data_IF_301550108836
#
_entry.id   IF_301550108836
#
_cell.length_a   1.000
_cell.length_b   1.000
_cell.length_c   1.000
_cell.angle_alpha   90.00
_cell.angle_beta   90.00
_cell.angle_gamma   90.00
#
_symmetry.space_group_name_H-M   'P 1'
#
loop_
_entity.id
_entity.type
_entity.pdbx_description
1 polymer ?
#
# COMPACT_ATOMS: atom_id res chain seq x y z
N UNK A 1 -24.85 -15.25 90.31
CA UNK A 1 -23.78 -14.55 91.37
C UNK A 1 -22.43 -14.23 90.90
N UNK A 2 -22.08 -13.28 90.60
CA UNK A 2 -21.08 -12.60 89.80
C UNK A 2 -19.77 -13.24 88.43
N UNK A 3 -19.60 -12.61 87.74
CA UNK A 3 -19.28 -11.10 87.94
C UNK A 3 -19.33 -10.71 86.58
N UNK A 4 -19.30 -9.57 86.00
CA UNK A 4 -19.41 -8.04 85.36
C UNK A 4 -17.89 -8.10 84.66
N UNK A 5 -17.38 -8.31 83.28
CA UNK A 5 -16.69 -7.71 83.16
C UNK A 5 -16.16 -6.57 81.83
N UNK A 6 -14.89 -5.66 82.09
CA UNK A 6 -15.58 -4.30 81.26
C UNK A 6 -14.91 -3.84 80.05
N UNK A 7 -15.68 -3.98 79.21
CA UNK A 7 -14.91 -3.30 77.99
C UNK A 7 -13.61 -2.11 78.03
N UNK A 8 -12.56 -2.14 77.17
CA UNK A 8 -11.51 -1.39 76.95
C UNK A 8 -12.12 -0.90 75.64
N UNK A 9 -12.71 0.42 75.16
CA UNK A 9 -12.21 0.92 74.03
C UNK A 9 -11.12 1.56 73.74
N UNK A 10 -10.30 0.96 72.79
CA UNK A 10 -8.67 1.38 72.23
C UNK A 10 -9.42 2.54 71.16
N UNK A 11 -9.54 3.68 71.02
CA UNK A 11 -9.86 4.77 70.47
C UNK A 11 -8.13 5.03 69.64
N UNK A 12 -8.59 4.33 67.99
CA UNK A 12 -7.11 4.08 66.96
C UNK A 12 -7.40 5.56 66.09
N UNK A 13 -6.78 6.85 66.25
CA UNK A 13 -6.81 7.92 65.56
C UNK A 13 -6.35 7.65 64.44
N UNK A 14 -7.06 7.01 63.02
CA UNK A 14 -6.40 6.70 62.34
C UNK A 14 -6.16 8.03 61.54
N UNK A 15 -4.81 8.08 61.11
CA UNK A 15 -4.62 9.44 60.36
C UNK A 15 -5.01 9.03 58.64
N UNK A 16 -6.39 9.20 57.93
CA UNK A 16 -6.57 9.31 56.63
C UNK A 16 -5.30 10.66 55.90
N UNK A 17 -4.44 9.81 55.26
CA UNK A 17 -3.38 10.10 54.29
C UNK A 17 -4.88 10.31 52.77
N UNK A 18 -5.26 11.47 52.35
CA UNK A 18 -5.49 11.70 51.55
C UNK A 18 -4.77 12.23 50.37
N UNK A 19 -4.76 10.88 49.65
CA UNK A 19 -3.82 10.50 48.50
C UNK A 19 -4.76 11.39 47.49
N UNK A 20 -4.84 12.61 47.38
CA UNK A 20 -5.53 13.24 46.01
C UNK A 20 -4.48 12.73 44.76
N UNK A 21 -5.87 12.21 44.19
CA UNK A 21 -5.25 11.69 42.61
C UNK A 21 -3.84 12.99 41.75
N UNK A 22 -3.01 12.42 41.96
CA UNK A 22 -2.09 13.47 41.15
C UNK A 22 -2.29 13.07 39.71
N UNK A 23 -3.12 13.73 38.78
CA UNK A 23 -3.56 13.67 37.50
C UNK A 23 -2.69 14.33 36.66
N UNK A 24 -1.48 12.91 36.77
CA UNK A 24 -0.63 14.08 35.62
C UNK A 24 -1.20 14.01 34.33
N UNK A 25 -1.28 15.17 33.79
CA UNK A 25 -1.60 15.92 32.35
C UNK A 25 -0.81 15.57 31.57
N UNK A 26 -1.38 14.71 30.84
CA UNK A 26 -1.44 13.69 29.69
C UNK A 26 -0.87 14.76 28.45
N UNK A 27 0.40 14.91 28.23
CA UNK A 27 1.22 15.66 27.19
C UNK A 27 0.30 14.92 25.94
N UNK A 28 -0.35 15.89 25.52
CA UNK A 28 -0.80 14.93 23.74
C UNK A 28 -0.09 14.40 22.92
N UNK A 29 -0.03 13.43 23.07
CA UNK A 29 1.08 13.07 22.04
C UNK A 29 0.73 13.51 20.55
N UNK A 30 2.39 13.79 20.38
CA UNK A 30 2.02 15.05 18.84
C UNK A 30 1.81 14.49 17.90
N UNK A 31 0.43 14.64 16.99
CA UNK A 31 0.50 13.34 15.66
C UNK A 31 1.67 13.97 14.74
N UNK A 32 1.73 12.92 14.09
CA UNK A 32 2.79 13.20 12.53
C UNK A 32 2.23 14.42 11.79
N UNK A 33 3.37 15.57 11.80
CA UNK A 33 3.38 16.73 10.85
C UNK A 33 4.61 16.29 9.92
N UNK A 34 4.22 17.22 8.98
CA UNK A 34 5.40 16.97 7.60
C UNK A 34 6.69 17.49 8.18
N UNK A 35 7.37 17.65 7.93
CA UNK A 35 8.86 18.25 7.78
C UNK A 35 9.43 18.70 6.49
N UNK A 36 10.23 19.50 6.89
CA UNK A 36 11.41 20.43 6.34
C UNK A 36 10.36 21.49 5.13
N UNK A 37 10.68 21.20 3.53
CA UNK A 37 9.89 21.49 2.54
C UNK A 37 8.39 21.00 2.37
N UNK A 38 8.24 20.00 2.96
CA UNK A 38 6.87 19.40 2.94
C UNK A 38 5.75 19.97 3.78
N UNK A 39 6.24 21.07 4.59
CA UNK A 39 5.70 21.78 5.54
C UNK A 39 4.87 22.87 4.83
N UNK A 40 5.57 23.70 3.74
CA UNK A 40 4.70 24.04 2.37
C UNK A 40 3.76 23.83 1.00
N UNK A 41 3.60 22.34 1.33
CA UNK A 41 2.48 21.76 0.68
C UNK A 41 1.02 21.99 1.21
N UNK A 42 0.53 22.95 0.13
CA UNK A 42 -0.68 22.92 0.50
C UNK A 42 -2.01 21.87 0.58
N UNK A 43 -2.71 21.80 1.37
CA UNK A 43 -3.44 21.00 1.59
C UNK A 43 -5.11 21.36 1.37
N UNK A 44 -5.66 20.55 0.54
CA UNK A 44 -6.87 21.12 0.15
C UNK A 44 -8.26 20.24 0.16
N UNK A 45 -9.40 20.70 0.51
CA UNK A 45 -10.43 19.74 0.64
C UNK A 45 -11.19 19.85 -0.97
N UNK A 46 -11.16 19.16 -1.92
CA UNK A 46 -11.86 18.70 -3.19
C UNK A 46 -12.17 17.82 -3.51
N UNK A 47 -13.25 17.27 -4.15
CA UNK A 47 -13.44 15.48 -4.06
C UNK A 47 -13.60 15.60 -5.16
N UNK A 48 -13.71 16.74 -6.52
CA UNK A 48 -13.72 16.95 -7.74
C UNK A 48 -12.50 16.31 -8.24
N UNK A 49 -11.55 17.32 -7.56
CA UNK A 49 -10.27 16.95 -8.23
C UNK A 49 -9.33 15.40 -7.80
N UNK A 50 -9.89 15.44 -6.59
CA UNK A 50 -9.81 13.41 -6.38
C UNK A 50 -10.56 12.61 -7.00
N UNK A 51 -11.82 12.95 -8.16
CA UNK A 51 -12.26 12.09 -8.39
C UNK A 51 -13.06 11.18 -7.80
N UNK A 52 -13.37 11.27 -6.88
CA UNK A 52 -13.90 10.41 -5.67
C UNK A 52 -12.75 9.48 -4.94
N UNK A 53 -11.52 9.60 -5.03
CA UNK A 53 -10.61 9.03 -4.13
C UNK A 53 -10.64 9.60 -3.13
N UNK A 54 -9.77 8.89 -2.11
CA UNK A 54 -9.82 9.75 -0.78
C UNK A 54 -9.00 10.84 -1.02
N UNK A 55 -8.27 10.79 -1.25
CA UNK A 55 -6.84 12.42 -1.74
C UNK A 55 -6.13 11.89 -2.89
N UNK A 56 -5.51 12.75 -3.79
CA UNK A 56 -4.45 12.56 -4.87
C UNK A 56 -3.53 14.03 -4.53
N UNK A 57 -2.38 13.85 -5.15
CA UNK A 57 -1.15 14.80 -5.06
C UNK A 57 -1.00 15.67 -6.59
N UNK A 58 -0.53 16.81 -6.58
CA UNK A 58 -0.14 17.13 -7.74
C UNK A 58 1.68 17.27 -7.35
N UNK A 59 2.13 16.56 -8.23
CA UNK A 59 3.74 17.38 -8.26
C UNK A 59 3.81 19.07 -8.32
N UNK A 60 5.30 19.07 -8.13
CA UNK A 60 5.21 20.22 -8.33
C UNK A 60 5.05 21.06 -9.60
N UNK A 61 4.69 22.26 -9.65
CA UNK A 61 4.50 22.91 -10.68
C UNK A 61 4.80 24.53 -10.71
N UNK A 62 4.54 25.33 -12.10
CA UNK A 62 4.43 26.70 -11.97
C UNK A 62 3.49 27.32 -10.71
N UNK A 63 2.88 26.82 -10.59
CA UNK A 63 1.25 26.89 -9.67
C UNK A 63 1.57 27.03 -8.53
N UNK A 64 1.90 25.56 -8.10
CA UNK A 64 1.92 24.57 -6.81
C UNK A 64 3.57 24.29 -6.80
N UNK A 65 4.82 25.39 -6.34
CA UNK A 65 6.34 25.25 -6.47
C UNK A 65 6.17 23.87 -5.50
N UNK A 66 5.46 23.66 -4.44
CA UNK A 66 6.20 22.86 -3.53
C UNK A 66 5.21 21.52 -4.16
N UNK A 67 4.28 21.31 -4.52
CA UNK A 67 3.37 20.69 -5.13
C UNK A 67 1.91 21.10 -4.63
N UNK A 68 0.96 20.15 -4.13
CA UNK A 68 -0.22 20.08 -3.48
C UNK A 68 -0.89 18.35 -3.59
N UNK A 69 -1.81 18.84 -2.37
CA UNK A 69 -2.60 17.82 -2.05
C UNK A 69 -4.18 18.22 -2.05
N UNK A 70 -4.85 16.90 -2.65
CA UNK A 70 -6.26 17.71 -2.31
C UNK A 70 -6.87 15.96 -1.55
N UNK A 71 -7.77 16.87 -0.94
CA UNK A 71 -8.26 15.53 -0.26
C UNK A 71 -9.83 15.42 -0.04
N UNK A 72 -10.82 14.22 -0.14
CA UNK A 72 -12.37 13.75 -0.13
C UNK A 72 -12.52 14.28 1.12
N UNK A 73 -13.51 14.75 2.27
CA UNK A 73 -13.55 14.34 3.29
C UNK A 73 -14.71 13.62 3.50
N UNK A 74 -15.50 13.30 2.53
CA UNK A 74 -16.71 12.37 2.90
C UNK A 74 -16.22 10.94 2.80
N UNK A 75 -15.34 10.50 1.46
CA UNK A 75 -14.89 9.41 1.32
C UNK A 75 -13.93 9.31 2.78
N UNK A 76 -13.10 10.55 3.70
CA UNK A 76 -12.34 10.09 4.81
C UNK A 76 -13.22 10.01 5.73
N UNK A 77 -14.30 10.39 5.91
CA UNK A 77 -15.35 10.19 6.79
C UNK A 77 -16.28 9.04 6.39
N UNK A 78 -16.01 8.00 5.40
CA UNK A 78 -16.81 6.70 5.20
C UNK A 78 -15.86 5.97 5.87
N UNK A 79 -14.42 5.85 5.58
CA UNK A 79 -13.32 5.23 5.90
C UNK A 79 -13.33 5.20 7.55
N UNK A 80 -13.28 6.49 7.93
CA UNK A 80 -13.28 6.37 9.58
C UNK A 80 -14.55 6.21 10.29
N UNK A 81 -15.80 6.00 9.25
CA UNK A 81 -17.04 5.06 10.14
C UNK A 81 -16.72 3.76 10.22
N UNK A 82 -15.79 2.89 9.27
CA UNK A 82 -15.32 2.01 9.13
C UNK A 82 -14.28 0.98 10.50
N UNK A 83 -13.24 1.91 10.20
CA UNK A 83 -12.08 2.09 11.01
C UNK A 83 -11.64 3.26 11.91
N UNK A 84 -11.97 4.10 12.43
CA UNK A 84 -11.89 4.83 13.10
C UNK A 84 -9.53 5.54 12.89
N UNK A 85 -9.54 6.68 12.23
CA UNK A 85 -8.27 6.98 12.21
C UNK A 85 -7.95 6.42 10.58
N UNK A 86 -8.12 5.66 10.68
CA UNK A 86 -7.68 4.93 9.53
C UNK A 86 -7.33 5.76 7.58
N UNK A 87 -8.10 7.23 7.79
CA UNK A 87 -8.28 8.12 6.95
C UNK A 87 -6.96 8.81 6.87
N UNK A 88 -6.82 9.18 7.88
CA UNK A 88 -5.33 9.82 8.45
C UNK A 88 -3.93 9.03 7.59
N UNK A 89 -3.72 7.65 7.38
CA UNK A 89 -3.32 7.13 6.44
C UNK A 89 -2.55 7.90 5.32
N UNK A 90 -3.95 8.14 4.29
CA UNK A 90 -3.81 8.24 2.87
C UNK A 90 -3.36 10.27 2.43
N UNK A 91 -3.46 10.87 3.87
CA UNK A 91 -2.71 12.04 3.64
C UNK A 91 -1.45 11.71 3.86
N UNK A 92 -0.92 11.30 4.74
CA UNK A 92 0.74 10.54 5.09
C UNK A 92 1.25 9.92 3.62
N UNK A 93 0.18 9.27 2.77
CA UNK A 93 0.62 8.65 1.77
C UNK A 93 0.75 9.30 0.64
N UNK A 94 -0.31 10.69 0.24
CA UNK A 94 0.00 11.66 -0.38
C UNK A 94 1.18 12.38 0.18
N UNK A 95 1.96 12.61 0.74
CA UNK A 95 3.00 13.09 1.11
C UNK A 95 3.92 12.45 0.74
N UNK A 96 4.00 11.03 0.86
CA UNK A 96 4.92 10.40 0.17
C UNK A 96 5.38 10.03 -1.22
N UNK A 97 3.93 10.65 -1.66
CA UNK A 97 4.15 10.70 -3.50
C UNK A 97 5.10 12.05 -3.74
N UNK A 98 4.80 13.18 -3.09
CA UNK A 98 5.59 14.49 -3.50
C UNK A 98 7.02 14.41 -2.86
N UNK A 99 7.07 13.44 -1.27
CA UNK A 99 8.43 13.64 -0.81
C UNK A 99 8.94 12.49 -2.12
N UNK A 100 9.28 11.57 -2.56
CA UNK A 100 9.35 10.76 -3.02
C UNK A 100 9.43 10.97 -4.99
N UNK A 101 8.73 12.01 -5.12
CA UNK A 101 8.61 12.36 -6.48
C UNK A 101 7.76 11.60 -7.59
N UNK A 102 7.33 10.48 -6.95
CA UNK A 102 6.85 9.31 -7.38
C UNK A 102 5.34 8.68 -7.30
N UNK A 103 4.73 8.26 -8.69
CA UNK A 103 3.54 8.15 -9.10
C UNK A 103 3.40 6.34 -8.42
N UNK A 104 4.26 5.82 -7.95
CA UNK A 104 4.06 4.62 -7.50
C UNK A 104 3.66 4.29 -6.16
N UNK A 105 2.16 3.85 -5.78
CA UNK A 105 1.43 3.82 -4.77
C UNK A 105 2.20 2.69 -3.76
N UNK A 106 2.89 1.35 -4.28
CA UNK A 106 3.90 0.94 -3.11
C UNK A 106 4.77 1.81 -2.53
N UNK A 107 5.21 2.48 -3.34
CA UNK A 107 6.67 3.17 -2.27
C UNK A 107 5.78 4.58 -1.30
N UNK A 108 4.71 5.12 -2.14
CA UNK A 108 3.85 6.27 -1.38
C UNK A 108 3.68 5.17 -0.23
N UNK A 109 2.67 4.38 0.11
CA UNK A 109 2.32 2.96 1.30
C UNK A 109 3.38 2.92 2.10
N UNK A 110 4.71 2.41 1.37
CA UNK A 110 5.92 1.90 2.59
C UNK A 110 6.15 3.79 3.14
N UNK A 111 6.67 4.87 2.27
CA UNK A 111 6.51 5.93 2.91
C UNK A 111 6.30 6.10 4.22
N UNK A 112 4.61 6.25 4.01
CA UNK A 112 3.38 6.74 5.44
C UNK A 112 4.02 5.57 6.37
N UNK A 113 3.97 4.31 5.74
CA UNK A 113 3.82 3.36 6.69
C UNK A 113 5.50 3.95 8.12
N UNK A 114 6.53 4.30 7.62
CA UNK A 114 7.57 4.40 8.27
C UNK A 114 7.34 5.74 8.75
N UNK A 115 7.03 6.75 8.33
CA UNK A 115 6.80 7.97 8.71
C UNK A 115 6.03 7.68 9.84
N UNK A 116 4.45 7.03 9.90
CA UNK A 116 3.86 7.18 11.25
C UNK A 116 4.35 6.08 12.10
N UNK A 117 5.15 5.42 11.66
CA UNK A 117 5.52 4.53 12.80
C UNK A 117 6.90 5.37 13.47
N UNK A 118 7.27 6.29 13.47
CA UNK A 118 7.93 6.96 14.26
C UNK A 118 7.33 8.01 15.15
N UNK A 119 6.43 8.04 15.15
CA UNK A 119 5.32 9.02 15.95
C UNK A 119 4.42 7.53 16.91
N UNK A 120 4.71 7.84 17.99
CA UNK A 120 4.31 6.76 18.91
C UNK A 120 2.73 6.66 19.02
N UNK A 121 2.24 8.32 19.06
CA UNK A 121 1.07 7.89 19.17
C UNK A 121 -0.21 7.79 17.30
N UNK A 122 0.90 7.39 16.53
CA UNK A 122 0.04 7.25 14.96
C UNK A 122 0.07 5.54 15.17
N UNK A 123 0.74 4.55 16.11
CA UNK A 123 0.34 3.23 16.18
C UNK A 123 -1.20 3.01 15.88
N UNK A 124 -2.05 3.53 16.79
CA UNK A 124 -3.65 3.93 16.34
C UNK A 124 -3.10 3.79 14.70
N UNK A 125 -3.49 4.89 14.24
CA UNK A 125 -3.71 4.81 12.68
C UNK A 125 -3.36 3.52 11.88
N UNK A 126 -1.52 3.10 12.15
CA UNK A 126 -0.88 2.01 11.76
C UNK A 126 -1.93 1.04 11.25
N UNK A 127 -2.20 0.37 12.67
CA UNK A 127 -3.44 -0.64 13.49
C UNK A 127 -4.83 -0.55 12.53
N UNK A 128 -5.29 0.73 12.56
CA UNK A 128 -6.73 1.05 11.77
C UNK A 128 -6.34 0.85 10.47
N UNK A 129 -5.54 1.13 9.59
CA UNK A 129 -5.09 1.07 8.34
C UNK A 129 -5.02 -0.34 7.66
N UNK A 130 -4.15 -1.01 8.53
CA UNK A 130 -3.89 -2.36 8.60
C UNK A 130 -5.60 -3.35 7.94
N UNK A 131 -6.50 -2.64 9.13
CA UNK A 131 -7.19 -3.97 9.61
C UNK A 131 -8.91 -2.96 8.24
N UNK A 132 -8.50 -1.68 7.56
CA UNK A 132 -9.07 -1.24 6.59
C UNK A 132 -8.93 -2.24 5.20
N UNK A 133 -7.41 -2.12 5.34
CA UNK A 133 -7.11 -3.09 4.05
C UNK A 133 -7.21 -4.14 4.05
N UNK A 134 -7.36 -5.25 5.26
CA UNK A 134 -7.59 -6.25 5.41
C UNK A 134 -9.15 -6.60 5.06
N UNK A 135 -9.83 -5.70 5.28
CA UNK A 135 -11.49 -5.55 5.07
C UNK A 135 -11.62 -5.54 3.76
N UNK A 136 -10.94 -4.84 2.68
CA UNK A 136 -10.58 -4.48 1.10
C UNK A 136 -10.37 -6.01 0.82
N UNK A 137 -9.73 -7.02 1.40
CA UNK A 137 -9.54 -8.34 1.25
C UNK A 137 -8.78 -8.69 0.31
N UNK A 138 -9.17 -9.77 -0.82
CA UNK A 138 -8.65 -9.52 -2.09
C UNK A 138 -9.18 -8.88 -3.28
N UNK A 139 -10.10 -8.42 -3.27
CA UNK A 139 -10.41 -6.94 -4.04
C UNK A 139 -8.75 -6.14 -4.39
N UNK A 140 -9.32 -6.23 -5.94
CA UNK A 140 -7.65 -6.26 -7.02
C UNK A 140 -7.83 -4.36 -7.50
N UNK A 141 -6.80 -3.83 -7.25
CA UNK A 141 -6.91 -2.29 -8.02
C UNK A 141 -5.55 -2.59 -8.62
N UNK A 142 -5.96 -2.39 -10.23
CA UNK A 142 -4.47 -2.16 -10.68
C UNK A 142 -3.79 -0.84 -10.26
N UNK A 143 -3.64 -0.18 -9.48
CA UNK A 143 -2.43 0.74 -8.93
C UNK A 143 -2.23 -0.08 -7.76
N UNK A 144 -2.93 -0.17 -6.97
CA UNK A 144 -2.66 -0.61 -5.28
C UNK A 144 -2.67 -1.90 -4.81
N UNK A 145 -2.63 -2.89 -5.96
CA UNK A 145 -2.81 -4.37 -5.45
C UNK A 145 -4.10 -5.11 -4.79
N UNK A 146 -3.80 -5.97 -3.88
CA UNK A 146 -5.01 -6.39 -3.04
C UNK A 146 -5.02 -5.17 -1.90
N UNK A 147 -5.91 -5.70 -1.33
CA UNK A 147 -6.10 -5.12 0.38
C UNK A 147 -5.15 -5.45 1.07
N UNK A 148 -4.70 -6.76 0.99
CA UNK A 148 -4.11 -7.98 1.44
C UNK A 148 -2.30 -7.72 1.52
N UNK A 149 -2.34 -7.05 0.27
CA UNK A 149 -0.81 -6.61 -0.82
C UNK A 149 -0.35 -5.02 0.14
N UNK A 150 -1.91 -4.72 0.16
CA UNK A 150 -1.43 -3.10 0.99
C UNK A 150 -1.07 -3.34 2.35
N UNK A 151 -1.84 -4.33 3.26
CA UNK A 151 -1.81 -4.39 4.45
C UNK A 151 -0.79 -5.50 4.86
N UNK A 152 -0.15 -5.76 4.38
CA UNK A 152 1.25 -6.77 4.72
C UNK A 152 2.49 -5.41 4.19
N UNK A 153 2.51 -4.71 2.90
CA UNK A 153 3.42 -4.02 2.94
C UNK A 153 3.62 -2.84 3.63
N UNK A 154 2.60 -2.60 3.95
CA UNK A 154 2.14 -1.55 5.23
C UNK A 154 3.02 -1.99 6.87
N UNK A 155 2.21 -2.78 7.51
CA UNK A 155 2.87 -3.73 8.34
C UNK A 155 4.28 -3.94 8.59
N UNK A 156 4.61 -4.74 7.00
CA UNK A 156 6.44 -4.92 7.17
C UNK A 156 6.95 -3.03 7.19
N UNK A 157 6.79 -2.34 6.69
CA UNK A 157 7.23 -1.44 6.66
C UNK A 157 7.13 -0.50 7.38
N UNK A 158 6.34 -0.32 8.43
CA UNK A 158 6.55 0.39 9.61
C UNK A 158 7.00 -0.95 10.55
N UNK A 159 7.12 -1.69 10.92
CA UNK A 159 8.12 -3.17 11.40
C UNK A 159 7.04 -2.90 13.12
N UNK A 160 5.59 -3.55 12.44
CA UNK A 160 4.29 -3.96 13.12
C UNK A 160 4.90 -5.37 13.22
N UNK A 161 4.99 -6.16 14.54
CA UNK A 161 4.98 -7.54 14.79
C UNK A 161 4.32 -8.04 14.21
N UNK A 162 3.91 -9.28 13.75
CA UNK A 162 3.12 -10.49 13.60
C UNK A 162 2.02 -11.02 14.15
N UNK A 163 2.86 -10.92 15.76
CA UNK A 163 1.14 -11.09 17.15
C UNK A 163 0.33 -9.78 16.75
N UNK A 164 1.26 -8.95 16.24
CA UNK A 164 -0.42 -7.27 16.02
C UNK A 164 -0.91 -7.47 15.07
N UNK A 165 -1.04 -8.10 14.16
CA UNK A 165 -1.55 -8.20 12.57
C UNK A 165 -2.78 -8.64 12.64
N UNK A 166 -3.66 -8.41 11.86
CA UNK A 166 -5.12 -9.40 11.67
C UNK A 166 -4.67 -10.81 11.08
N UNK A 167 -5.66 -11.99 11.72
CA UNK A 167 -5.43 -12.89 11.52
C UNK A 167 -5.92 -13.12 9.81
N UNK A 168 -6.79 -12.93 9.08
CA UNK A 168 -6.18 -13.29 7.63
C UNK A 168 -5.23 -12.86 6.83
N UNK A 169 -4.13 -11.69 7.15
CA UNK A 169 -3.83 -11.06 7.04
C UNK A 169 -2.18 -12.05 7.42
N UNK A 170 -2.20 -12.30 8.38
CA UNK A 170 -0.86 -13.61 8.89
C UNK A 170 -1.30 -14.81 8.30
N UNK A 171 -2.38 -15.31 7.61
CA UNK A 171 -3.20 -16.27 6.88
C UNK A 171 -2.43 -16.10 5.52
N UNK A 172 -3.02 -14.76 5.12
CA UNK A 172 -2.20 -14.43 3.32
C UNK A 172 -0.71 -14.50 3.72
N UNK A 173 -0.32 -13.63 4.41
CA UNK A 173 1.21 -13.95 4.38
C UNK A 173 2.04 -15.16 4.27
N UNK A 174 1.82 -16.17 5.71
CA UNK A 174 1.88 -17.37 4.90
C UNK A 174 1.79 -17.96 3.78
N UNK A 175 0.70 -17.48 3.21
CA UNK A 175 0.28 -17.97 1.58
C UNK A 175 0.92 -18.08 0.68
N UNK A 176 1.82 -16.80 0.59
CA UNK A 176 2.47 -15.94 -0.10
C UNK A 176 4.04 -16.54 -0.22
N UNK A 177 4.07 -16.43 1.33
CA UNK A 177 5.54 -17.59 1.61
C UNK A 177 5.87 -18.76 1.36
N UNK A 178 4.81 -19.58 1.02
CA UNK A 178 5.16 -20.77 0.67
C UNK A 178 4.49 -20.97 -1.03
N UNK A 179 4.30 -19.76 -1.58
CA UNK A 179 3.93 -19.45 -2.92
C UNK A 179 5.54 -19.31 -3.63
N UNK A 180 6.04 -18.16 -2.58
CA UNK A 180 7.79 -18.13 -2.95
C UNK A 180 8.47 -19.15 -2.87
N UNK A 181 8.32 -20.00 -1.77
CA UNK A 181 9.34 -21.15 -1.62
C UNK A 181 9.23 -21.75 -3.06
N UNK A 182 8.58 -21.98 -3.62
CA UNK A 182 8.19 -22.82 -4.62
C UNK A 182 7.97 -22.25 -6.27
N UNK A 183 7.64 -21.11 -6.57
CA UNK A 183 7.64 -19.89 -7.58
C UNK A 183 8.48 -19.64 -8.89
N UNK A 184 8.09 -19.84 -9.72
CA UNK A 184 8.69 -19.63 -10.98
C UNK A 184 8.88 -17.78 -11.05
N UNK A 185 9.99 -17.52 -10.65
CA UNK A 185 9.96 -15.61 -10.95
C UNK A 185 9.84 -15.44 -12.71
N UNK A 186 8.86 -14.57 -13.40
CA UNK A 186 8.90 -14.35 -14.14
C UNK A 186 9.48 -12.89 -14.84
N UNK A 187 10.32 -13.05 -15.66
CA UNK A 187 11.50 -11.64 -15.59
C UNK A 187 10.71 -11.18 -16.67
N UNK A 188 10.38 -9.70 -16.52
CA UNK A 188 9.63 -8.73 -17.69
C UNK A 188 10.18 -7.41 -18.03
N UNK A 189 10.51 -7.29 -19.12
CA UNK A 189 11.18 -5.75 -19.99
C UNK A 189 10.35 -5.74 -20.86
N UNK A 190 10.40 -4.64 -21.37
CA UNK A 190 10.30 -3.43 -22.46
C UNK A 190 11.15 -3.73 -23.66
N UNK A 191 10.80 -3.41 -24.80
CA UNK A 191 11.94 -3.69 -25.63
C UNK A 191 12.96 -2.13 -25.71
N UNK A 192 13.87 -1.86 -26.15
CA UNK A 192 14.73 -1.15 -26.01
C UNK A 192 14.28 0.11 -26.63
N UNK A 193 13.23 0.36 -27.37
CA UNK A 193 12.75 1.71 -28.36
C UNK A 193 11.78 2.39 -27.85
N UNK A 194 11.08 2.27 -26.16
CA UNK A 194 9.99 2.70 -25.60
C UNK A 194 10.75 3.14 -24.25
N UNK A 195 10.91 4.65 -23.53
CA UNK A 195 10.97 4.98 -22.81
C UNK A 195 9.91 5.35 -22.44
N UNK A 196 8.99 4.06 -22.33
CA UNK A 196 7.50 4.11 -21.90
C UNK A 196 7.38 2.70 -20.62
N UNK A 197 6.50 3.79 -19.80
CA UNK A 197 6.29 2.81 -18.17
C UNK A 197 5.12 2.24 -18.66
N UNK A 198 4.52 0.80 -18.49
CA UNK A 198 3.37 0.09 -18.54
C UNK A 198 2.73 -0.04 -17.61
N UNK A 199 1.96 -0.06 -17.18
CA UNK A 199 0.92 -1.05 -15.89
C UNK A 199 0.15 -2.00 -16.10
N UNK A 200 -0.26 -3.15 -15.86
CA UNK A 200 -1.12 -4.28 -16.27
C UNK A 200 -1.60 -5.21 -14.98
N UNK A 201 -1.92 -5.83 -15.46
CA UNK A 201 -2.48 -6.91 -14.29
C UNK A 201 -2.39 -8.54 -15.12
N UNK A 202 -1.37 -9.13 -14.43
CA UNK A 202 -0.83 -10.62 -14.94
C UNK A 202 -1.98 -11.64 -14.67
N UNK A 203 -2.50 -12.31 -15.65
CA UNK A 203 -3.21 -13.27 -15.25
C UNK A 203 -2.57 -14.82 -16.13
N UNK A 204 -2.52 -15.86 -15.69
CA UNK A 204 -2.33 -17.53 -15.77
C UNK A 204 -3.53 -17.93 -16.03
N UNK A 205 -3.52 -18.83 -16.97
CA UNK A 205 -5.13 -19.49 -17.33
C UNK A 205 -6.27 -19.63 -16.18
N UNK A 206 -6.62 -18.03 -16.49
CA UNK A 206 -7.70 -16.92 -16.48
C UNK A 206 -7.68 -17.19 -14.46
N UNK A 207 -6.37 -16.81 -14.21
CA UNK A 207 -6.46 -16.42 -12.36
C UNK A 207 -5.38 -15.05 -12.38
N UNK A 208 -5.99 -14.24 -11.98
CA UNK A 208 -4.97 -13.39 -11.89
C UNK A 208 -3.76 -13.68 -10.74
N UNK A 209 -2.44 -13.25 -11.71
CA UNK A 209 -1.41 -13.42 -11.20
C UNK A 209 -0.36 -12.51 -10.09
N UNK A 210 -0.65 -11.30 -10.64
CA UNK A 210 -0.10 -9.80 -9.88
C UNK A 210 -0.71 -8.94 -10.96
N UNK A 211 0.45 -7.79 -10.16
CA UNK A 211 0.47 -6.54 -11.16
C UNK A 211 1.80 -5.84 -11.44
N UNK A 212 1.96 -5.32 -12.60
CA UNK A 212 2.82 -5.01 -12.75
C UNK A 212 2.73 -3.36 -13.19
N UNK A 213 3.31 -2.69 -11.98
CA UNK A 213 3.50 -1.03 -12.02
C UNK A 213 4.79 -0.29 -12.13
N UNK A 214 4.62 0.56 -13.10
CA UNK A 214 5.56 1.26 -13.75
C UNK A 214 6.82 0.20 -14.50
N UNK A 215 6.37 -0.28 -15.23
CA UNK A 215 7.41 -1.39 -15.94
C UNK A 215 8.09 -0.12 -16.90
N UNK A 216 9.12 0.04 -16.45
CA UNK A 216 10.02 1.49 -17.30
C UNK A 216 11.85 0.56 -17.36
N UNK A 217 11.44 -0.65 -16.95
CA UNK A 217 12.72 -1.98 -17.06
C UNK A 217 12.09 -3.15 -16.71
N UNK A 218 13.52 -3.69 -16.14
CA UNK A 218 13.13 -5.51 -15.75
C UNK A 218 13.05 -4.94 -14.48
N UNK A 219 11.42 -6.04 -14.43
CA UNK A 219 10.90 -6.04 -13.28
C UNK A 219 10.75 -7.69 -13.03
N UNK A 220 10.61 -8.15 -11.84
CA UNK A 220 10.42 -9.69 -11.46
C UNK A 220 8.76 -9.87 -10.88
N UNK A 221 8.11 -10.99 -11.69
CA UNK A 221 7.03 -10.88 -11.31
C UNK A 221 7.12 -12.23 -10.47
N UNK A 222 6.70 -12.46 -9.31
CA UNK A 222 6.84 -14.15 -8.53
C UNK A 222 5.81 -14.99 -8.96
N UNK A 223 5.43 -15.81 -10.05
CA UNK A 223 4.48 -16.38 -10.16
C UNK A 223 4.25 -17.70 -9.18
N UNK A 224 3.19 -18.29 -9.20
CA UNK A 224 2.63 -19.74 -8.80
C UNK A 224 3.42 -20.60 -9.10
N UNK A 225 4.04 -21.63 -8.66
CA UNK A 225 4.19 -22.88 -8.87
C UNK A 225 3.63 -23.20 -10.51
N UNK A 226 4.04 -22.95 -11.72
CA UNK A 226 3.41 -23.46 -12.49
C UNK A 226 3.26 -25.61 -12.90
N UNK A 227 2.37 -26.09 -13.32
CA UNK A 227 2.41 -27.30 -13.95
C UNK A 227 3.19 -27.80 -14.84
N UNK A 228 4.11 -28.63 -15.01
CA UNK A 228 4.71 -29.03 -17.04
C UNK A 228 3.10 -28.61 -17.72
N UNK A 229 3.53 -27.79 -18.75
CA UNK A 229 2.12 -28.13 -19.97
C UNK A 229 2.09 -26.46 -20.50
N UNK A 230 1.17 -26.41 -21.32
CA UNK A 230 0.94 -24.75 -21.95
C UNK A 230 -0.23 -24.19 -20.72
N UNK A 231 0.47 -23.14 -20.39
CA UNK A 231 -0.83 -22.35 -20.08
C UNK A 231 -0.91 -20.81 -21.04
N UNK A 232 -2.10 -20.27 -20.68
CA UNK A 232 -2.03 -18.90 -21.10
C UNK A 232 -1.96 -18.03 -19.95
N UNK A 233 -0.82 -16.82 -20.34
CA UNK A 233 -0.32 -15.23 -19.96
C UNK A 233 -1.05 -14.49 -20.72
N UNK A 234 -1.91 -13.71 -19.78
CA UNK A 234 -2.89 -12.33 -20.35
C UNK A 234 -2.73 -11.48 -19.67
N UNK A 235 -1.96 -10.38 -20.48
CA UNK A 235 -1.81 -9.36 -19.81
C UNK A 235 -3.60 -8.40 -19.83
N UNK A 236 -4.14 -7.84 -18.69
CA UNK A 236 -5.07 -7.51 -19.19
C UNK A 236 -5.16 -5.74 -18.05
N UNK A 237 -6.29 -5.11 -18.71
CA UNK A 237 -5.94 -3.36 -18.55
C UNK A 237 -4.76 -2.39 -18.45
N UNK A 238 -4.05 -3.18 -19.75
CA UNK A 238 -2.25 -2.60 -19.94
C UNK A 238 -2.71 -0.95 -20.11
N UNK A 239 -2.39 -0.20 -19.38
CA UNK A 239 -1.90 1.22 -19.39
C UNK A 239 0.02 1.18 -20.20
N UNK A 240 -0.39 2.18 -21.02
CA UNK A 240 0.92 2.45 -21.61
C UNK A 240 1.21 3.91 -21.05
N UNK A 241 1.91 4.59 -20.70
CA UNK A 241 2.58 5.74 -20.68
C UNK A 241 4.07 6.19 -21.27
N UNK A 242 4.08 7.29 -21.87
CA UNK A 242 5.07 7.85 -22.70
C UNK A 242 6.28 8.53 -21.12
N UNK A 243 7.58 8.57 -21.23
CA UNK A 243 7.90 8.67 -20.21
C UNK A 243 8.68 10.01 -20.79
N UNK A 244 8.74 11.35 -20.53
CA UNK A 244 9.96 12.24 -20.86
C UNK A 244 11.07 12.04 -20.43
N UNK A 245 11.79 12.65 -20.54
CA UNK A 245 13.24 12.75 -19.78
C UNK A 245 12.83 13.33 -18.47
N UNK A 246 11.75 14.68 -18.69
CA UNK A 246 11.84 15.66 -17.54
C UNK A 246 10.81 14.58 -16.20
N UNK A 247 10.86 13.03 -16.56
CA UNK A 247 10.02 12.17 -15.94
C UNK A 247 8.27 12.66 -15.80
N UNK A 248 7.81 13.50 -17.00
CA UNK A 248 6.16 13.44 -17.11
C UNK A 248 5.84 12.43 -17.95
N UNK A 249 4.83 12.10 -17.44
CA UNK A 249 4.25 10.68 -17.52
C UNK A 249 3.35 10.69 -18.82
N UNK A 250 2.86 11.28 -19.85
CA UNK A 250 1.20 11.02 -20.66
C UNK A 250 1.19 9.65 -21.09
N UNK A 251 -0.51 9.39 -20.76
CA UNK A 251 -0.58 8.13 -21.26
C UNK A 251 -0.78 7.97 -22.88
N UNK A 252 -0.27 7.31 -23.51
CA UNK A 252 -0.51 6.69 -24.47
C UNK A 252 -1.39 6.14 -24.96
N UNK A 253 -1.84 5.02 -24.63
CA UNK A 253 -2.79 4.13 -24.34
C UNK A 253 -3.42 3.24 -23.27
N UNK A 254 -4.52 2.82 -22.96
CA UNK A 254 -5.44 2.22 -22.01
C UNK A 254 -6.07 0.91 -22.61
N UNK A 255 -6.04 0.10 -21.37
CA UNK A 255 -7.04 -1.06 -21.67
C UNK A 255 -7.07 -2.46 -22.85
N UNK A 256 -5.72 -1.91 -23.14
CA UNK A 256 -4.83 -3.04 -23.61
C UNK A 256 -4.97 -4.34 -23.25
N UNK A 257 -5.14 -5.61 -23.87
CA UNK A 257 -5.01 -6.72 -24.42
C UNK A 257 -3.65 -7.70 -24.83
N UNK A 258 -2.87 -8.57 -23.85
CA UNK A 258 -1.83 -9.31 -24.98
C UNK A 258 -2.46 -11.04 -24.29
N UNK A 259 -1.98 -11.61 -25.13
CA UNK A 259 -2.10 -12.89 -24.75
C UNK A 259 -0.96 -13.91 -25.02
N UNK A 260 -0.05 -15.09 -24.73
CA UNK A 260 0.56 -15.31 -25.16
C UNK A 260 0.80 -17.23 -24.57
N UNK A 261 1.03 -18.03 -24.97
CA UNK A 261 1.22 -19.61 -24.35
C UNK A 261 2.44 -19.61 -24.00
N UNK A 262 2.44 -20.11 -22.61
CA UNK A 262 3.38 -20.16 -22.33
C UNK A 262 3.88 -21.75 -21.89
N UNK A 263 4.55 -22.83 -22.66
CA UNK A 263 5.12 -23.82 -22.52
C UNK A 263 5.96 -23.91 -21.18
N UNK A 264 5.29 -23.91 -20.13
CA UNK A 264 6.52 -24.36 -18.74
C UNK A 264 6.71 -25.60 -18.92
N UNK A 265 8.36 -25.83 -19.10
CA UNK A 265 9.05 -26.90 -18.96
C UNK A 265 9.75 -27.55 -17.43
N UNK A 266 9.54 -26.29 -16.66
CA UNK A 266 10.33 -26.27 -15.40
C UNK A 266 11.78 -25.89 -15.41
N UNK A 267 12.11 -25.18 -16.60
CA UNK A 267 13.60 -25.05 -17.17
C UNK A 267 13.44 -23.04 -18.12
N UNK A 268 14.54 -22.71 -17.29
CA UNK A 268 14.51 -21.32 -18.25
C UNK A 268 13.91 -20.91 -19.44
N UNK A 269 13.61 -19.78 -19.43
CA UNK A 269 13.10 -19.14 -20.36
C UNK A 269 11.89 -18.92 -21.53
N UNK A 270 10.77 -18.15 -21.52
CA UNK A 270 9.70 -18.21 -22.10
C UNK A 270 9.77 -16.58 -22.52
N UNK A 271 10.23 -16.40 -23.82
CA UNK A 271 10.04 -15.05 -24.60
C UNK A 271 8.22 -14.88 -24.77
N UNK A 272 7.75 -13.98 -23.97
CA UNK A 272 6.39 -13.72 -24.48
C UNK A 272 6.67 -12.20 -25.30
N UNK A 273 6.07 -12.24 -26.42
CA UNK A 273 6.03 -10.93 -27.03
C UNK A 273 4.77 -10.16 -27.14
N UNK A 274 4.06 -9.67 -26.00
CA UNK A 274 2.41 -9.01 -26.28
C UNK A 274 3.08 -8.02 -27.00
N UNK A 275 1.56 -7.93 -28.24
CA UNK A 275 2.28 -7.10 -29.38
C UNK A 275 0.60 -6.28 -28.84
N UNK A 276 0.78 -5.58 -28.96
CA UNK A 276 0.06 -4.07 -29.44
C UNK A 276 -0.26 -3.72 -31.07
N UNK A 277 -1.08 -3.28 -31.59
CA UNK A 277 -1.41 -2.69 -33.04
C UNK A 277 -1.93 -0.58 -32.03
N UNK A 278 -1.59 -0.27 -32.31
CA UNK A 278 -2.02 1.21 -32.00
C UNK A 278 -2.72 1.71 -33.60
N UNK A 279 -2.95 2.56 -33.23
CA UNK A 279 -4.05 3.37 -34.75
C UNK A 279 -2.25 3.68 -35.28
N UNK A 280 -1.53 3.68 -34.93
CA UNK A 280 -0.12 4.30 -35.50
C UNK A 280 0.26 2.99 -35.79
N UNK A 281 0.42 1.57 -35.34
CA UNK A 281 0.92 0.26 -36.10
C UNK A 281 2.49 0.01 -34.79
N UNK A 282 2.02 0.76 -33.78
CA UNK A 282 3.02 0.79 -32.24
C UNK A 282 2.84 -0.73 -31.40
N UNK A 283 4.37 -1.65 -31.42
CA UNK A 283 4.10 -3.06 -30.92
C UNK A 283 4.96 -2.77 -29.65
N UNK A 284 4.03 -3.28 -28.86
CA UNK A 284 4.96 -3.32 -27.21
C UNK A 284 5.08 -4.57 -26.66
N UNK A 285 6.09 -5.04 -27.19
CA UNK A 285 6.63 -6.24 -26.91
C UNK A 285 7.65 -6.40 -25.18
N UNK A 286 6.65 -7.39 -24.64
CA UNK A 286 7.30 -7.39 -23.12
C UNK A 286 8.07 -8.99 -23.17
N UNK A 287 9.13 -8.98 -23.13
CA UNK A 287 9.78 -10.04 -22.57
C UNK A 287 9.40 -11.13 -21.07
N UNK A 288 9.15 -11.81 -21.28
CA UNK A 288 8.96 -12.86 -19.69
C UNK A 288 10.18 -13.76 -20.00
N UNK A 289 11.29 -14.13 -19.18
CA UNK A 289 11.86 -15.19 -18.67
C UNK A 289 11.57 -15.55 -17.16
N UNK A 290 11.02 -17.41 -17.46
CA UNK A 290 11.14 -17.86 -16.12
C UNK A 290 12.38 -18.36 -15.66
N UNK A 291 12.71 -17.58 -14.33
CA UNK A 291 14.03 -17.93 -13.58
C UNK A 291 13.61 -18.63 -12.52
N UNK A 292 14.18 -19.73 -12.05
CA UNK A 292 14.93 -20.15 -11.36
C UNK A 292 15.87 -19.77 -10.15
#
# INVERSE_FOLDING_TARGET
MYPVGFAAATTWTGMIFMVGPSYAAQRPLAQWVPQGTLRNVPVRTDCKMTRHSVGVSLQPTLFYPYGAIFLCPERQREIDSLRPGASRFFLVHEYGHLALRTREEAVADRWAAKQLAMVPSEMGTLRAVLFYFVDEGTFFDPLYGTGFDRALRVARAAGIGEKEWPLPLVAYAKAQERRKANGTTMRLRLHDAYTNAAQMIIWIDGQPVGVLSNVDGEKLLQLPRLVPGQHLIQAYQVWLYHSEPSGMKSEVARRLQAECELTSTGRKLVVLDLRYNGPDGDILSIRADEVR
#
